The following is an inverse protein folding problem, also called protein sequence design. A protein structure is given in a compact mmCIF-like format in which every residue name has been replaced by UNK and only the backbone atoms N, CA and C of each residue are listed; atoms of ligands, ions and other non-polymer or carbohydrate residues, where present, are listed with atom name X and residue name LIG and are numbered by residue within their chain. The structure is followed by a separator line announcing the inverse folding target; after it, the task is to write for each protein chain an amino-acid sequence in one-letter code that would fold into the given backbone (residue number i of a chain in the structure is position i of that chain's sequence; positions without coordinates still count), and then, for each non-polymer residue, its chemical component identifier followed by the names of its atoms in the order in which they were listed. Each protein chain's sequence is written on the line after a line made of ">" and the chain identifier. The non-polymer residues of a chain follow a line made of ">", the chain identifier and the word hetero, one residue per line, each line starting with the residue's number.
data_IF_616226613237
#
_entry.id   IF_616226613237
#
_cell.length_a   1.000
_cell.length_b   1.000
_cell.length_c   1.000
_cell.angle_alpha   90.00
_cell.angle_beta   90.00
_cell.angle_gamma   90.00
#
_symmetry.space_group_name_H-M   'P 1'
#
loop_
_entity.id
_entity.type
_entity.pdbx_description
1 polymer ?
#
# COMPACT_ATOMS: atom_id res chain seq x y z
N UNK A 1 31.53 3.73 -34.96
CA UNK A 1 32.33 3.32 -33.17
C UNK A 1 32.21 4.38 -32.28
N UNK A 2 33.44 5.41 -32.17
CA UNK A 2 33.22 6.36 -31.35
C UNK A 2 32.19 6.90 -30.69
N UNK A 3 31.18 7.31 -31.56
CA UNK A 3 29.76 7.89 -31.42
C UNK A 3 29.41 7.32 -30.08
N UNK A 4 29.07 5.85 -31.28
CA UNK A 4 28.32 4.96 -30.17
C UNK A 4 29.17 4.78 -28.69
N UNK A 5 29.89 4.73 -28.71
CA UNK A 5 31.00 4.73 -27.03
C UNK A 5 30.81 6.01 -26.18
N UNK A 6 30.59 6.91 -26.95
CA UNK A 6 29.89 8.42 -26.17
C UNK A 6 28.70 8.60 -25.64
N UNK A 7 27.74 7.81 -26.52
CA UNK A 7 26.42 8.18 -26.31
C UNK A 7 26.49 6.73 -25.05
N UNK A 8 26.61 5.93 -24.89
CA UNK A 8 26.86 4.53 -23.54
C UNK A 8 27.19 5.31 -22.71
N UNK A 9 28.60 5.95 -22.43
CA UNK A 9 28.83 6.61 -21.46
C UNK A 9 27.92 7.44 -20.55
N UNK A 10 27.57 8.23 -21.63
CA UNK A 10 26.46 9.65 -21.08
C UNK A 10 25.40 8.51 -20.38
N UNK A 11 24.15 7.77 -20.88
CA UNK A 11 23.27 7.16 -20.17
C UNK A 11 24.24 6.20 -19.19
N UNK A 12 24.96 5.83 -18.71
CA UNK A 12 25.89 5.22 -17.58
C UNK A 12 25.96 6.11 -16.82
N UNK A 13 26.66 7.38 -17.16
CA UNK A 13 26.37 8.76 -16.30
C UNK A 13 24.94 8.86 -15.35
N UNK A 14 23.73 9.11 -16.09
CA UNK A 14 22.55 9.53 -16.09
C UNK A 14 22.28 8.51 -15.05
N UNK A 15 22.29 6.92 -15.14
CA UNK A 15 22.19 6.29 -14.28
C UNK A 15 22.77 6.15 -13.22
N UNK A 16 23.67 6.05 -12.80
CA UNK A 16 24.87 6.38 -11.70
C UNK A 16 23.86 7.51 -10.84
N UNK A 17 23.81 8.49 -11.47
CA UNK A 17 22.95 9.89 -10.51
C UNK A 17 21.77 9.56 -10.15
N UNK A 18 20.97 8.44 -11.13
CA UNK A 18 19.48 8.80 -10.30
C UNK A 18 18.93 7.88 -10.33
N UNK A 19 19.15 6.67 -10.22
CA UNK A 19 19.01 5.02 -9.86
C UNK A 19 19.41 4.64 -8.66
N UNK A 20 20.57 4.82 -7.87
CA UNK A 20 20.60 5.00 -6.66
C UNK A 20 20.01 5.66 -5.83
N UNK A 21 19.96 7.21 -6.31
CA UNK A 21 19.21 8.32 -5.22
C UNK A 21 17.77 8.03 -4.99
N UNK A 22 16.96 7.51 -6.27
CA UNK A 22 15.58 7.09 -6.28
C UNK A 22 15.07 5.95 -5.20
N UNK A 23 16.64 5.03 -5.72
CA UNK A 23 16.29 3.47 -4.65
C UNK A 23 16.33 3.93 -3.43
N UNK A 24 17.19 4.98 -3.06
CA UNK A 24 17.34 5.19 -1.62
C UNK A 24 16.15 6.10 -1.10
N UNK A 25 15.69 6.65 -1.98
CA UNK A 25 14.15 7.35 -1.94
C UNK A 25 13.03 6.36 -1.52
N UNK A 26 13.01 5.44 -1.88
CA UNK A 26 11.97 4.38 -1.71
C UNK A 26 11.94 4.08 -0.25
N UNK A 27 13.35 3.56 0.66
CA UNK A 27 13.48 3.16 1.66
C UNK A 27 13.40 4.31 2.47
N UNK A 28 13.86 5.72 2.58
CA UNK A 28 14.40 6.27 3.81
C UNK A 28 13.81 7.75 3.68
N UNK A 29 13.33 8.31 4.49
CA UNK A 29 12.37 9.62 4.32
C UNK A 29 13.46 10.61 4.77
N UNK A 30 14.33 10.19 5.50
CA UNK A 30 15.67 11.48 6.21
C UNK A 30 16.43 12.16 5.12
N UNK A 31 16.70 13.12 4.47
CA UNK A 31 18.03 13.13 3.83
C UNK A 31 19.39 12.39 4.01
N UNK A 32 19.50 12.66 5.11
CA UNK A 32 20.76 12.30 5.70
C UNK A 32 20.83 10.79 5.25
N UNK A 33 19.88 9.55 5.85
CA UNK A 33 19.34 8.21 5.17
C UNK A 33 19.94 8.09 3.42
N UNK A 34 19.05 9.31 2.68
CA UNK A 34 19.07 9.28 1.29
C UNK A 34 20.45 9.04 1.30
N UNK A 35 21.32 9.97 1.42
CA UNK A 35 22.50 10.30 1.10
C UNK A 35 23.56 8.93 1.00
N UNK A 36 23.40 8.37 2.36
CA UNK A 36 24.32 7.30 2.98
C UNK A 36 23.73 5.81 1.69
N UNK A 37 22.81 5.78 1.72
CA UNK A 37 22.03 4.88 1.16
C UNK A 37 22.43 4.31 -0.36
N UNK A 38 22.12 5.63 -0.82
CA UNK A 38 22.50 5.72 -2.38
C UNK A 38 23.99 5.66 -2.75
N UNK A 39 24.55 6.60 -1.80
CA UNK A 39 26.46 6.07 -2.22
C UNK A 39 26.81 4.38 -1.66
N UNK A 40 26.08 3.68 -0.54
CA UNK A 40 26.30 2.50 -0.90
C UNK A 40 25.50 1.52 -1.89
N UNK A 41 24.41 1.91 -2.57
CA UNK A 41 23.93 1.28 -3.41
C UNK A 41 24.39 1.32 -5.03
N UNK A 42 24.73 2.73 -4.89
CA UNK A 42 25.79 2.95 -5.94
C UNK A 42 27.17 2.46 -6.16
N UNK A 43 27.90 1.94 -4.96
CA UNK A 43 29.45 1.14 -4.93
C UNK A 43 29.13 0.15 -5.08
N UNK A 44 27.87 -0.49 -4.17
CA UNK A 44 27.35 -2.29 -4.49
C UNK A 44 27.01 -2.13 -6.07
N UNK A 45 26.80 -1.31 -6.38
CA UNK A 45 26.07 -1.95 -8.30
C UNK A 45 27.57 -1.46 -8.77
N UNK A 46 28.31 -0.65 -8.48
CA UNK A 46 29.74 -0.63 -9.23
C UNK A 46 30.40 -2.16 -8.95
N UNK A 47 31.11 -2.48 -8.07
CA UNK A 47 31.00 -3.87 -7.86
C UNK A 47 30.81 -5.06 -8.38
N UNK A 48 29.55 -5.16 -8.46
CA UNK A 48 28.66 -5.93 -8.67
C UNK A 48 28.80 -6.09 -10.05
N UNK A 49 28.01 -5.13 -10.86
CA UNK A 49 28.58 -4.67 -12.46
C UNK A 49 29.60 -5.03 -12.98
N UNK A 50 30.82 -4.56 -12.45
CA UNK A 50 32.55 -4.56 -12.55
C UNK A 50 32.36 -6.62 -12.88
N UNK A 51 31.90 -7.35 -11.58
CA UNK A 51 32.23 -8.89 -11.30
C UNK A 51 31.10 -9.36 -12.47
N UNK A 52 29.89 -8.72 -12.45
CA UNK A 52 29.11 -9.50 -13.67
C UNK A 52 29.76 -9.26 -15.32
N UNK A 53 30.56 -8.04 -15.68
CA UNK A 53 30.78 -8.00 -16.61
C UNK A 53 32.09 -9.01 -16.97
N UNK A 54 33.20 -9.04 -16.01
CA UNK A 54 33.96 -9.99 -16.42
C UNK A 54 33.04 -11.47 -16.22
N UNK A 55 32.36 -12.01 -15.52
CA UNK A 55 32.06 -13.09 -15.77
C UNK A 55 31.01 -13.73 -16.58
N UNK A 56 30.47 -12.63 -17.33
CA UNK A 56 29.41 -12.78 -19.00
C UNK A 56 30.24 -12.50 -20.27
N UNK A 57 31.91 -11.91 -20.25
CA UNK A 57 32.16 -11.26 -21.06
C UNK A 57 31.61 -10.45 -21.91
N UNK A 58 30.71 -9.34 -21.18
CA UNK A 58 29.73 -8.27 -21.64
C UNK A 58 30.46 -6.70 -21.28
N UNK A 59 29.51 -5.92 -21.69
CA UNK A 59 30.59 -4.47 -21.49
C UNK A 59 29.81 -3.92 -20.09
N UNK A 60 31.27 -3.14 -19.78
CA UNK A 60 31.13 -2.69 -18.09
C UNK A 60 30.27 -2.03 -17.85
N UNK A 61 29.82 -0.94 -18.96
CA UNK A 61 28.82 -0.09 -18.31
C UNK A 61 27.36 -0.74 -18.62
N UNK A 62 26.63 -1.66 -19.94
CA UNK A 62 25.78 -2.09 -19.66
C UNK A 62 25.31 -3.23 -18.36
N UNK A 63 26.48 -3.84 -18.00
CA UNK A 63 26.62 -4.62 -16.82
C UNK A 63 26.39 -4.26 -15.40
N UNK A 64 26.49 -2.63 -15.24
CA UNK A 64 26.67 -1.97 -14.13
C UNK A 64 25.03 -1.23 -13.98
N UNK A 65 24.52 -0.85 -15.28
CA UNK A 65 23.34 -0.09 -15.10
C UNK A 65 22.11 -1.44 -15.35
N UNK A 66 22.59 -2.52 -15.63
CA UNK A 66 21.76 -3.63 -15.43
C UNK A 66 21.43 -4.18 -14.10
N UNK A 67 22.52 -4.35 -13.35
CA UNK A 67 22.74 -4.49 -11.87
C UNK A 67 21.75 -3.42 -10.88
N UNK A 68 22.23 -2.16 -11.29
CA UNK A 68 21.59 -0.54 -10.60
C UNK A 68 20.01 -1.26 -11.09
N UNK A 69 19.78 -1.04 -12.59
CA UNK A 69 18.12 -1.39 -12.62
C UNK A 69 17.46 -2.72 -11.71
N UNK A 70 17.97 -3.66 -11.44
CA UNK A 70 17.55 -4.86 -11.14
C UNK A 70 17.36 -4.44 -9.40
N UNK A 71 18.73 -3.61 -8.71
CA UNK A 71 18.64 -3.04 -7.32
C UNK A 71 17.61 -1.93 -7.14
N UNK A 72 16.60 -1.19 -8.34
CA UNK A 72 15.78 -0.03 -8.35
C UNK A 72 14.44 -1.37 -8.29
N UNK A 73 14.27 -1.91 -8.76
CA UNK A 73 13.17 -3.42 -9.29
C UNK A 73 13.12 -3.78 -7.81
N UNK A 74 13.77 -4.04 -7.61
CA UNK A 74 13.76 -5.19 -6.02
C UNK A 74 13.38 -3.79 -5.09
N UNK A 75 14.13 -3.21 -5.00
CA UNK A 75 13.69 -2.39 -4.15
C UNK A 75 12.24 -1.35 -4.41
N UNK A 76 11.41 -1.38 -5.69
CA UNK A 76 10.42 -1.07 -6.09
C UNK A 76 9.12 -2.09 -5.55
N UNK A 77 9.69 -2.95 -5.65
CA UNK A 77 8.83 -4.39 -5.14
C UNK A 77 8.98 -4.17 -3.44
N UNK A 78 10.28 -4.56 -2.45
CA UNK A 78 9.63 -4.65 -1.53
C UNK A 78 9.99 -3.10 -0.38
N UNK A 79 9.67 -2.34 -0.87
CA UNK A 79 10.51 -0.52 -0.18
C UNK A 79 8.59 -0.63 1.07
N UNK A 80 9.49 -0.26 1.85
CA UNK A 80 8.38 -0.66 3.06
C UNK A 80 7.56 0.81 3.24
N UNK A 81 7.87 1.58 2.50
CA UNK A 81 7.32 3.37 2.79
C UNK A 81 6.48 3.10 1.53
N UNK A 82 6.95 2.73 0.11
CA UNK A 82 6.27 3.94 -0.93
C UNK A 82 6.56 2.16 -2.03
N UNK A 83 7.06 0.97 -2.13
CA UNK A 83 6.67 -0.17 -2.40
C UNK A 83 5.60 -0.34 -2.89
N UNK A 84 5.42 -1.31 -4.09
CA UNK A 84 3.95 -1.36 -4.47
C UNK A 84 3.16 -2.73 -3.48
N UNK A 85 4.16 -3.17 -2.82
CA UNK A 85 3.57 -4.59 -1.78
C UNK A 85 3.03 -3.55 -0.76
N UNK A 86 3.59 -2.64 -0.34
CA UNK A 86 3.18 -1.80 0.86
C UNK A 86 2.02 -0.69 0.36
N UNK A 87 1.79 -0.53 -0.46
CA UNK A 87 0.80 0.11 -1.36
C UNK A 87 -0.57 -0.83 -1.48
N UNK A 88 -0.20 -1.70 -2.02
CA UNK A 88 -1.32 -2.99 -1.75
C UNK A 88 -1.85 -3.07 -0.37
N UNK A 89 -1.19 -3.50 0.55
CA UNK A 89 -1.48 -3.82 1.70
C UNK A 89 -2.40 -2.34 2.33
N UNK A 90 -1.58 -0.93 2.36
CA UNK A 90 -2.25 -0.26 2.86
C UNK A 90 -3.89 0.52 2.11
N UNK A 91 -4.05 0.04 0.88
CA UNK A 91 -5.07 -0.22 -0.16
C UNK A 91 -5.83 -1.06 0.89
N UNK A 92 -5.79 -2.27 0.50
CA UNK A 92 -6.24 -3.26 1.37
C UNK A 92 -7.16 -2.98 2.88
N UNK A 93 -5.93 -2.30 3.38
CA UNK A 93 -6.39 -1.85 5.01
C UNK A 93 -7.36 -0.27 4.99
N UNK A 94 -7.06 0.46 4.15
CA UNK A 94 -8.07 1.41 4.17
C UNK A 94 -9.36 1.16 3.85
N UNK A 95 -9.59 0.33 2.43
CA UNK A 95 -11.03 -0.35 1.86
C UNK A 95 -11.57 -1.39 2.96
N UNK A 96 -10.81 -1.79 4.30
CA UNK A 96 -11.58 -2.58 5.31
C UNK A 96 -11.87 -1.64 5.67
N UNK A 97 -11.08 -0.42 6.47
CA UNK A 97 -11.49 0.35 7.81
C UNK A 97 -12.12 1.26 6.91
N UNK A 98 -12.48 1.64 5.36
CA UNK A 98 -13.46 2.67 5.05
C UNK A 98 -15.05 1.99 5.08
N UNK A 99 -15.31 0.16 4.87
CA UNK A 99 -15.74 -0.61 5.07
C UNK A 99 -17.11 -0.39 6.50
N UNK A 100 -15.68 -0.75 6.84
CA UNK A 100 -16.24 -1.16 8.73
C UNK A 100 -17.00 0.50 8.92
N UNK A 101 -16.38 1.60 9.11
CA UNK A 101 -17.32 3.23 9.44
C UNK A 101 -18.22 3.12 8.17
N UNK A 102 -18.54 2.98 6.63
CA UNK A 102 -19.83 2.82 6.10
C UNK A 102 -20.82 1.55 6.49
N UNK A 103 -20.56 0.25 7.10
CA UNK A 103 -21.29 -0.25 7.30
C UNK A 103 -22.07 0.23 8.53
N UNK A 104 -21.12 0.97 9.82
CA UNK A 104 -21.24 1.21 11.01
C UNK A 104 -22.59 2.25 10.66
N UNK A 105 -22.36 3.05 9.81
CA UNK A 105 -22.83 4.62 9.72
C UNK A 105 -24.36 4.15 8.98
N UNK A 106 -24.55 3.21 7.82
CA UNK A 106 -25.60 2.47 7.49
C UNK A 106 -26.75 2.36 8.41
N UNK A 107 -26.01 1.27 9.37
CA UNK A 107 -26.87 0.74 10.41
C UNK A 107 -27.61 1.48 11.65
N UNK A 108 -26.46 2.78 11.54
CA UNK A 108 -27.10 3.93 12.73
C UNK A 108 -28.07 4.90 11.99
N UNK A 109 -28.26 5.14 10.48
CA UNK A 109 -29.29 5.55 9.54
C UNK A 109 -30.55 5.02 10.08
N UNK A 110 -30.37 3.49 9.51
CA UNK A 110 -32.00 2.80 9.78
C UNK A 110 -32.11 2.39 11.01
N UNK A 111 -31.51 2.56 12.27
CA UNK A 111 -31.71 2.04 13.76
C UNK A 111 -33.00 3.48 13.43
N UNK A 112 -34.14 2.27 14.50
CA UNK A 112 -35.19 3.08 14.83
C UNK A 112 -36.37 3.27 13.87
N UNK A 113 -36.20 2.99 12.42
CA UNK A 113 -37.03 3.29 11.15
C UNK A 113 -38.06 2.03 11.22
N UNK A 114 -38.99 2.17 10.20
CA UNK A 114 -39.64 1.09 9.30
C UNK A 114 -38.98 0.12 8.43
N UNK A 115 -37.85 0.98 7.88
CA UNK A 115 -36.97 0.00 7.12
C UNK A 115 -35.69 -0.89 7.65
N UNK A 116 -35.73 -1.01 8.93
CA UNK A 116 -34.52 -1.36 10.09
C UNK A 116 -34.51 -3.25 9.45
N UNK A 117 -35.57 -3.67 10.03
CA UNK A 117 -35.65 -4.76 9.91
C UNK A 117 -35.24 -5.52 7.98
N UNK A 118 -35.11 -4.66 7.58
CA UNK A 118 -35.16 -5.00 5.92
C UNK A 118 -33.49 -4.80 5.53
N UNK A 119 -33.27 -3.59 5.98
CA UNK A 119 -32.11 -3.02 5.55
C UNK A 119 -31.08 -3.32 6.44
N UNK A 120 -30.92 -3.83 7.98
CA UNK A 120 -29.99 -4.00 8.84
C UNK A 120 -29.59 -5.70 8.91
N UNK A 121 -31.16 -6.87 8.11
CA UNK A 121 -30.76 -8.21 8.02
C UNK A 121 -29.46 -8.61 7.08
N UNK A 122 -28.55 -9.63 8.27
CA UNK A 122 -27.48 -9.67 7.61
C UNK A 122 -27.26 -10.26 5.87
N UNK A 123 -28.85 -11.00 5.97
CA UNK A 123 -29.08 -12.02 4.23
C UNK A 123 -29.06 -10.79 3.48
N UNK A 124 -29.45 -9.76 3.54
CA UNK A 124 -29.93 -8.86 2.78
C UNK A 124 -28.41 -7.39 2.80
N UNK A 125 -27.77 -7.45 3.67
CA UNK A 125 -26.72 -6.15 3.36
C UNK A 125 -25.68 -6.38 2.38
N UNK A 126 -25.18 -7.82 1.94
CA UNK A 126 -24.24 -7.68 1.09
C UNK A 126 -24.98 -7.14 -0.42
N UNK A 127 -26.43 -7.17 -0.44
CA UNK A 127 -26.94 -6.78 -2.15
C UNK A 127 -26.85 -4.92 -1.83
N UNK A 128 -27.76 -4.63 -0.55
CA UNK A 128 -27.70 -2.99 -0.30
C UNK A 128 -26.49 -2.50 -0.68
N UNK A 129 -25.17 -3.13 0.16
CA UNK A 129 -23.95 -2.36 0.37
C UNK A 129 -23.10 -2.83 -1.11
N UNK A 130 -23.75 -3.45 -2.18
CA UNK A 130 -23.09 -4.06 -3.56
C UNK A 130 -22.10 -4.85 -3.21
N UNK A 131 -21.26 -4.90 -2.03
CA UNK A 131 -20.24 -5.76 -1.39
C UNK A 131 -20.09 -7.15 -2.29
N UNK A 132 -19.13 -7.85 -2.00
CA UNK A 132 -18.50 -9.07 -2.48
C UNK A 132 -19.37 -10.12 -1.06
N UNK A 133 -19.73 -10.67 -0.37
CA UNK A 133 -20.21 -11.63 0.47
C UNK A 133 -19.00 -11.80 1.54
N UNK A 134 -18.39 -12.40 1.13
CA UNK A 134 -17.16 -12.65 1.92
C UNK A 134 -16.61 -11.17 2.54
N UNK A 135 -16.89 -9.89 1.90
CA UNK A 135 -15.55 -9.46 2.64
C UNK A 135 -16.95 -8.25 3.58
N UNK A 136 -17.99 -8.18 3.15
CA UNK A 136 -19.32 -7.87 4.10
C UNK A 136 -19.43 -8.60 5.28
N UNK A 137 -19.49 -10.29 5.51
CA UNK A 137 -19.10 -11.22 6.29
C UNK A 137 -17.59 -10.95 7.44
N UNK A 138 -16.63 -10.59 6.44
CA UNK A 138 -15.14 -10.24 7.46
C UNK A 138 -15.77 -8.73 7.88
N UNK A 139 -16.01 -7.84 7.53
CA UNK A 139 -16.87 -6.56 8.21
C UNK A 139 -17.27 -6.87 9.74
N UNK A 140 -18.62 -7.30 9.15
CA UNK A 140 -19.57 -7.69 10.32
C UNK A 140 -18.89 -8.46 11.16
N UNK A 141 -18.31 -9.52 11.38
CA UNK A 141 -17.77 -10.20 12.35
C UNK A 141 -16.58 -9.41 12.84
N UNK A 142 -15.82 -8.16 12.09
CA UNK A 142 -14.88 -7.49 13.17
C UNK A 142 -15.68 -6.16 13.70
N UNK A 143 -16.70 -5.95 13.32
CA UNK A 143 -17.33 -5.08 14.19
C UNK A 143 -18.08 -5.45 15.26
N UNK A 144 -18.53 -6.70 15.47
CA UNK A 144 -19.19 -7.88 16.36
C UNK A 144 -17.96 -8.02 17.38
N UNK A 145 -17.17 -8.58 16.66
CA UNK A 145 -15.76 -8.51 17.78
C UNK A 145 -15.50 -7.19 18.42
N UNK A 146 -15.08 -6.20 17.98
CA UNK A 146 -15.15 -4.73 18.80
C UNK A 146 -15.92 -4.42 19.58
N UNK A 147 -17.38 -5.06 19.73
CA UNK A 147 -18.61 -4.47 20.17
C UNK A 147 -19.23 -3.50 19.61
N UNK A 148 -19.11 -2.77 18.43
CA UNK A 148 -19.67 -1.82 17.91
C UNK A 148 -21.05 -2.15 17.37
N UNK A 149 -21.16 -3.40 16.86
CA UNK A 149 -22.63 -3.93 16.86
C UNK A 149 -22.93 -5.20 17.86
N UNK A 150 -24.08 -5.51 17.63
CA UNK A 150 -24.87 -7.09 18.22
C UNK A 150 -25.82 -7.46 17.00
N UNK A 151 -25.54 -8.45 17.28
CA UNK A 151 -26.72 -9.22 16.10
C UNK A 151 -27.82 -10.15 17.24
N UNK A 152 -29.19 -9.83 16.79
CA UNK A 152 -30.41 -10.13 17.50
C UNK A 152 -30.97 -10.62 16.46
N UNK A 153 -31.67 -11.95 16.39
CA UNK A 153 -32.87 -12.69 15.32
C UNK A 153 -32.40 -12.27 14.26
N UNK A 154 -30.97 -12.23 13.28
CA UNK A 154 -30.26 -12.01 12.29
C UNK A 154 -30.48 -10.76 11.40
N UNK A 155 -30.54 -9.78 13.07
CA UNK A 155 -30.78 -8.05 12.31
C UNK A 155 -29.46 -8.10 12.99
N UNK A 156 -28.77 -6.60 12.50
CA UNK A 156 -26.83 -5.99 12.72
C UNK A 156 -27.69 -5.06 13.72
N UNK A 157 -27.78 -4.37 14.91
CA UNK A 157 -28.13 -3.48 15.66
C UNK A 157 -26.75 -2.39 16.02
N UNK A 158 -26.71 -1.44 16.07
CA UNK A 158 -25.67 -0.42 16.67
C UNK A 158 -25.76 -0.97 17.76
N UNK A 159 -24.63 -0.69 18.62
CA UNK A 159 -24.26 -0.33 20.28
C UNK A 159 -24.52 1.16 20.63
N UNK A 160 -23.88 1.29 21.93
CA UNK A 160 -23.62 2.40 22.43
C UNK A 160 -22.70 3.13 21.98
N UNK A 161 -21.77 2.45 22.23
CA UNK A 161 -20.13 1.85 21.82
C UNK A 161 -19.91 2.66 20.10
N UNK A 162 -20.91 1.68 19.60
CA UNK A 162 -21.05 1.86 17.89
C UNK A 162 -21.21 3.10 17.81
N UNK A 163 -22.16 4.35 18.53
CA UNK A 163 -22.79 5.33 18.18
C UNK A 163 -21.63 6.35 18.33
N UNK A 164 -21.02 5.94 19.80
CA UNK A 164 -19.61 7.16 20.26
C UNK A 164 -18.93 7.08 19.18
N UNK A 165 -18.79 5.86 18.72
CA UNK A 165 -17.34 5.88 18.03
C UNK A 165 -17.40 6.36 16.68
N UNK A 166 -18.61 6.17 15.69
CA UNK A 166 -18.80 7.17 14.47
C UNK A 166 -19.38 8.45 14.98
N UNK A 167 -19.99 9.10 16.17
CA UNK A 167 -19.91 10.38 15.98
C UNK A 167 -18.11 11.25 16.13
N UNK A 168 -17.17 10.20 17.06
CA UNK A 168 -15.70 10.55 17.01
C UNK A 168 -14.64 10.47 15.79
N UNK A 169 -15.04 10.01 14.42
CA UNK A 169 -14.99 9.46 13.25
C UNK A 169 -15.35 10.67 12.52
N UNK A 170 -16.59 11.38 12.68
CA UNK A 170 -17.26 12.00 11.58
C UNK A 170 -16.68 13.66 12.20
N UNK A 171 -16.27 13.30 13.55
CA UNK A 171 -15.85 14.93 14.00
C UNK A 171 -13.98 15.23 13.29
N UNK A 172 -13.61 13.70 13.58
CA UNK A 172 -12.02 13.99 12.94
C UNK A 172 -11.90 13.90 11.44
N UNK A 173 -13.46 13.41 10.49
CA UNK A 173 -13.19 13.44 9.17
C UNK A 173 -13.21 14.75 8.38
N UNK A 174 -14.15 15.78 9.49
CA UNK A 174 -14.18 17.19 8.95
C UNK A 174 -13.06 18.29 9.36
N UNK A 175 -12.27 17.97 10.37
CA UNK A 175 -11.19 19.12 10.55
C UNK A 175 -10.20 18.00 9.80
#
# INVERSE_FOLDING_TARGET
>A
AVTSFQSIGSILVIAFMIIPAMTAALWTRTLSGRLVLSCLLGTAGAVLGIIGAIASDSSLAGMMAAVLGVFFIVSLIFAPATGILAAFRQRKKQRFTFGRETLLQHLLFHAGTEEEARENALSTLSVHMKWPENFTRKICRSLLKDGYITERNGLLLPTEQGKAHNLFYRENVRA
#
